data_IF_003579591000
#
_entry.id   IF_003579591000
#
_cell.length_a   1.000
_cell.length_b   1.000
_cell.length_c   1.000
_cell.angle_alpha   90.00
_cell.angle_beta   90.00
_cell.angle_gamma   90.00
#
_symmetry.space_group_name_H-M   'P 1'
#
loop_
_entity.id
_entity.type
_entity.pdbx_description
1 polymer ?
#
# COMPACT_ATOMS: atom_id res chain seq x y z
N UNK A 1 7.70 24.78 0.87
CA UNK A 1 6.91 24.55 -0.94
C UNK A 1 5.58 24.00 -0.19
N UNK A 2 4.13 24.92 -0.20
CA UNK A 2 3.24 24.69 0.12
C UNK A 2 2.49 24.33 -0.61
N UNK A 3 2.78 22.84 -1.84
CA UNK A 3 1.41 22.64 -2.53
C UNK A 3 0.29 22.06 -1.67
N UNK A 4 -0.72 22.60 -2.21
CA UNK A 4 -1.76 21.39 -1.75
C UNK A 4 -1.77 20.18 -1.65
N UNK A 5 -2.34 19.28 -0.53
CA UNK A 5 -2.22 17.61 -0.96
C UNK A 5 -2.94 17.31 -1.88
N UNK A 6 -3.11 16.10 -2.52
CA UNK A 6 -4.00 15.73 -3.69
C UNK A 6 -4.95 15.55 -2.82
N UNK A 7 -6.44 15.53 -3.30
CA UNK A 7 -7.55 15.31 -2.72
C UNK A 7 -8.24 13.96 -2.74
N UNK A 8 -8.32 13.20 -1.90
CA UNK A 8 -8.51 12.28 -1.76
C UNK A 8 -9.81 11.75 -2.43
N UNK A 9 -11.05 12.16 -1.94
CA UNK A 9 -12.54 11.81 -2.39
C UNK A 9 -12.54 12.44 -4.21
N UNK A 10 -11.08 12.72 -4.93
CA UNK A 10 -11.06 12.94 -6.19
C UNK A 10 -10.73 11.52 -7.19
N UNK A 11 -9.51 10.93 -6.37
CA UNK A 11 -9.57 9.90 -7.23
C UNK A 11 -10.63 8.63 -7.72
N UNK A 12 -10.69 8.70 -8.89
CA UNK A 12 -11.55 7.49 -9.43
C UNK A 12 -10.84 6.29 -10.05
N UNK A 13 -10.95 5.18 -9.39
CA UNK A 13 -10.64 3.65 -10.39
C UNK A 13 -10.45 3.62 -11.57
N UNK A 14 -11.30 4.18 -11.91
CA UNK A 14 -11.65 4.13 -13.35
C UNK A 14 -10.90 5.48 -14.75
N UNK A 15 -10.68 6.19 -14.10
CA UNK A 15 -9.74 7.29 -14.65
C UNK A 15 -8.57 6.73 -15.29
N UNK A 16 -7.99 5.58 -14.54
CA UNK A 16 -6.56 5.31 -14.73
C UNK A 16 -7.02 3.52 -14.78
N UNK A 17 -7.88 2.60 -15.84
CA UNK A 17 -7.96 1.17 -15.66
C UNK A 17 -6.78 0.39 -16.09
N UNK A 18 -5.80 0.81 -16.15
CA UNK A 18 -4.57 0.04 -16.44
C UNK A 18 -3.74 0.31 -15.01
N UNK A 19 -4.12 1.23 -14.03
CA UNK A 19 -3.32 0.77 -13.10
C UNK A 19 -4.16 0.44 -11.15
N UNK A 20 -5.68 0.64 -11.61
CA UNK A 20 -6.36 -0.40 -11.28
C UNK A 20 -6.15 -1.33 -10.39
N UNK A 21 -5.49 -2.34 -10.85
CA UNK A 21 -5.48 -3.45 -9.81
C UNK A 21 -4.14 -3.36 -9.14
N UNK A 22 -3.23 -1.86 -9.26
CA UNK A 22 -2.07 -2.29 -8.27
C UNK A 22 -2.69 -1.05 -7.38
N UNK A 23 -3.45 -0.15 -7.40
CA UNK A 23 -3.45 0.52 -6.82
C UNK A 23 -4.70 0.27 -5.36
N UNK A 24 -4.21 1.18 -4.12
CA UNK A 24 -5.34 1.06 -2.88
C UNK A 24 -5.22 1.95 -2.33
N UNK A 25 -5.99 2.61 -1.43
CA UNK A 25 -6.42 3.42 -0.77
C UNK A 25 -6.51 3.29 1.02
N UNK A 26 -5.54 3.59 1.82
CA UNK A 26 -5.64 3.70 3.22
C UNK A 26 -6.61 5.29 3.42
N UNK A 27 -7.55 4.90 4.29
CA UNK A 27 -8.10 5.73 5.45
C UNK A 27 -7.32 5.88 6.75
N UNK A 28 -6.54 7.30 6.62
CA UNK A 28 -6.05 7.08 8.20
C UNK A 28 -6.61 7.23 9.50
N UNK A 29 -6.45 6.78 10.58
CA UNK A 29 -7.02 6.59 12.05
C UNK A 29 -6.57 7.11 12.94
N UNK A 30 -7.07 7.33 14.02
CA UNK A 30 -6.04 7.82 15.02
C UNK A 30 -4.43 7.09 15.38
N UNK A 31 -4.59 5.94 14.64
CA UNK A 31 -2.88 5.20 14.97
C UNK A 31 -2.87 4.64 13.41
N UNK A 32 -1.74 4.54 12.80
CA UNK A 32 -1.69 4.06 11.87
C UNK A 32 -1.89 2.20 11.53
N UNK A 33 -1.58 1.83 12.53
CA UNK A 33 -1.64 0.30 12.56
C UNK A 33 -3.17 -0.26 12.41
N UNK A 34 -4.34 0.79 13.12
CA UNK A 34 -5.77 0.55 12.82
C UNK A 34 -5.97 1.71 11.32
N UNK A 35 -5.24 2.05 10.71
CA UNK A 35 -5.95 2.49 9.51
C UNK A 35 -6.21 1.62 8.49
N UNK A 36 -7.24 2.37 7.63
CA UNK A 36 -8.41 0.77 6.91
C UNK A 36 -7.87 1.19 5.42
N UNK A 37 -7.54 -0.09 4.81
CA UNK A 37 -8.06 -0.10 3.65
C UNK A 37 -9.59 0.28 3.29
N UNK A 38 -9.82 1.65 2.30
CA UNK A 38 -10.99 1.54 1.56
C UNK A 38 -11.32 1.65 0.11
N UNK A 39 -10.04 1.20 -0.57
CA UNK A 39 -9.94 0.39 -2.14
C UNK A 39 -8.67 -0.55 -1.66
N UNK A 40 -9.55 -1.70 -1.93
CA UNK A 40 -8.57 -2.92 -2.11
C UNK A 40 -7.59 -2.83 -3.13
N UNK A 41 -6.40 -3.11 -3.11
CA UNK A 41 -5.55 -3.62 -4.62
C UNK A 41 -5.92 -5.04 -4.96
N UNK A 42 -6.13 -5.83 -6.11
CA UNK A 42 -6.06 -7.35 -6.22
C UNK A 42 -4.85 -7.44 -6.36
N UNK A 43 -3.74 -7.02 -6.76
CA UNK A 43 -3.03 -7.25 -6.57
C UNK A 43 -2.04 -7.03 -5.25
N UNK A 44 -2.25 -6.64 -4.57
CA UNK A 44 -2.11 -6.62 -3.11
C UNK A 44 -2.66 -7.94 -1.97
N UNK A 45 -3.85 -7.78 -2.49
CA UNK A 45 -4.39 -8.94 -2.43
C UNK A 45 -4.36 -10.30 -2.37
N UNK A 46 -4.05 -10.39 -3.39
CA UNK A 46 -3.12 -11.45 -3.95
C UNK A 46 -1.89 -11.64 -3.57
N UNK A 47 -1.16 -11.00 -3.03
CA UNK A 47 0.33 -10.67 -2.67
C UNK A 47 0.15 -11.19 -1.16
N UNK A 48 -0.81 -11.12 -0.12
CA UNK A 48 -0.92 -11.15 1.23
C UNK A 48 -2.31 -12.62 1.26
N UNK A 49 -2.66 -12.85 -0.05
CA UNK A 49 -4.07 -13.41 -0.13
C UNK A 49 -4.85 -13.53 0.91
N UNK A 50 -5.42 -12.32 1.00
CA UNK A 50 -6.19 -11.73 1.80
C UNK A 50 -6.77 -10.63 1.19
N UNK A 51 -8.09 -10.95 1.08
CA UNK A 51 -8.86 -9.58 0.56
C UNK A 51 -8.70 -8.30 1.41
N UNK A 52 -8.33 -7.16 1.27
CA UNK A 52 -7.75 -6.21 2.19
C UNK A 52 -9.07 -4.85 2.31
N UNK A 53 -10.33 -5.19 1.33
CA UNK A 53 -11.00 -3.87 1.91
C UNK A 53 -12.12 -3.95 3.22
N UNK A 54 -11.66 -2.83 3.65
CA UNK A 54 -12.59 -2.33 5.35
C UNK A 54 -11.59 -3.06 6.13
N UNK A 55 -10.49 -3.57 6.14
CA UNK A 55 -9.52 -4.36 6.93
C UNK A 55 -8.31 -3.19 7.55
N UNK A 56 -8.28 -3.70 8.72
CA UNK A 56 -6.62 -2.82 9.22
C UNK A 56 -5.60 -3.03 8.62
N UNK A 57 -4.43 -2.38 8.65
CA UNK A 57 -3.48 -2.42 8.60
C UNK A 57 -2.73 -3.96 9.03
N UNK A 58 -2.96 -3.75 10.67
CA UNK A 58 -2.50 -4.35 11.54
C UNK A 58 -3.22 -6.36 10.60
N UNK A 59 -4.30 -6.71 10.19
CA UNK A 59 -4.93 -7.68 9.72
C UNK A 59 -4.36 -8.00 8.49
N UNK A 60 -3.76 -6.82 7.64
CA UNK A 60 -3.46 -7.56 6.39
C UNK A 60 -2.16 -7.80 6.31
N UNK A 61 -1.69 -6.52 6.71
CA UNK A 61 0.29 -6.40 6.24
C UNK A 61 0.71 -7.92 7.13
N UNK A 62 1.78 -8.39 6.42
CA UNK A 62 2.46 -9.44 7.12
C UNK A 62 2.99 -9.38 7.93
N UNK A 63 3.19 -9.99 9.26
CA UNK A 63 4.07 -9.56 11.00
C UNK A 63 5.28 -9.28 10.08
N UNK A 64 5.86 -10.00 9.35
CA UNK A 64 7.59 -9.77 9.09
C UNK A 64 7.33 -8.29 8.01
N UNK A 65 6.54 -8.30 7.74
CA UNK A 65 6.95 -6.64 6.76
C UNK A 65 6.20 -5.23 7.34
N UNK A 66 5.20 -5.80 8.36
CA UNK A 66 4.51 -4.86 9.39
C UNK A 66 5.33 -3.60 9.78
N UNK A 67 6.23 -3.45 10.40
CA UNK A 67 7.18 -2.81 10.91
C UNK A 67 7.35 -1.55 9.83
N UNK A 68 7.88 -2.47 8.99
CA UNK A 68 8.22 -1.43 7.92
C UNK A 68 7.12 -0.52 6.94
N UNK A 69 6.12 -1.49 6.97
CA UNK A 69 4.99 -0.99 6.41
C UNK A 69 5.17 0.27 6.83
N UNK A 70 4.62 -0.06 8.17
CA UNK A 70 4.45 1.45 8.92
C UNK A 70 5.09 2.42 9.19
N UNK A 71 6.54 2.10 9.46
CA UNK A 71 7.37 3.23 8.98
C UNK A 71 7.43 3.77 8.14
N UNK A 72 7.05 3.58 6.64
CA UNK A 72 7.43 3.56 5.68
C UNK A 72 5.95 4.62 5.59
N UNK A 73 5.23 4.12 6.05
CA UNK A 73 3.63 5.31 5.73
C UNK A 73 3.47 6.28 7.09
N UNK A 74 4.38 6.17 8.13
CA UNK A 74 4.82 7.09 8.83
C UNK A 74 5.25 8.36 8.13
N UNK A 75 6.72 7.92 7.72
CA UNK A 75 7.47 8.83 6.40
C UNK A 75 6.21 9.61 5.76
N UNK A 76 5.38 9.34 4.93
CA UNK A 76 4.41 9.24 3.77
C UNK A 76 3.65 11.00 4.75
N UNK A 77 3.01 10.50 6.33
CA UNK A 77 2.29 11.04 7.06
C UNK A 77 3.10 12.42 7.56
N UNK A 78 4.29 11.88 7.91
CA UNK A 78 5.12 12.59 8.30
C UNK A 78 6.08 14.43 7.61
N UNK A 79 6.26 13.63 6.43
CA UNK A 79 6.94 14.53 5.47
C UNK A 79 6.14 15.28 3.99
N UNK A 80 5.02 15.01 4.26
CA UNK A 80 3.93 15.21 3.11
C UNK A 80 4.70 15.53 1.56
N UNK A 81 5.34 14.30 1.20
CA UNK A 81 5.94 13.98 0.13
C UNK A 81 5.92 12.25 -0.04
N UNK A 82 5.41 12.01 -1.30
CA UNK A 82 5.60 10.52 -2.03
C UNK A 82 6.74 9.80 -1.57
N UNK A 83 6.72 8.77 -1.27
CA UNK A 83 7.85 7.78 -0.81
C UNK A 83 7.90 6.59 -2.05
N UNK A 84 9.03 6.01 -2.17
CA UNK A 84 8.90 4.72 -2.63
C UNK A 84 9.72 3.13 -2.27
N UNK A 85 9.54 2.58 -1.96
CA UNK A 85 10.27 1.25 -1.11
C UNK A 85 10.33 0.20 -2.04
N UNK A 86 11.14 -0.86 -1.62
CA UNK A 86 11.61 -2.08 -2.69
C UNK A 86 12.22 -3.02 -1.55
N UNK A 87 11.38 -4.21 -1.27
CA UNK A 87 12.06 -5.05 -0.26
C UNK A 87 11.34 -6.69 -0.68
N UNK A 88 11.98 -7.30 0.21
CA UNK A 88 10.54 -8.53 0.54
C UNK A 88 10.45 -9.26 1.70
N UNK A 89 9.51 -9.87 1.32
CA UNK A 89 8.55 -10.51 2.89
C UNK A 89 8.73 -12.31 2.62
N UNK A 90 8.34 -12.85 3.60
CA UNK A 90 7.92 -14.18 3.27
C UNK A 90 6.53 -14.20 3.34
N UNK A 91 5.76 -14.74 2.37
CA UNK A 91 4.07 -15.26 2.24
C UNK A 91 3.74 -16.10 3.06
N UNK A 92 2.53 -16.60 3.51
CA UNK A 92 2.04 -17.55 4.28
C UNK A 92 2.39 -19.06 3.87
N UNK A 93 3.27 -19.10 2.52
CA UNK A 93 3.67 -20.47 1.83
C UNK A 93 5.50 -20.55 2.49
N UNK A 94 5.73 -19.74 2.85
CA UNK A 94 6.98 -19.87 2.95
C UNK A 94 8.14 -18.96 1.69
N UNK A 95 7.38 -18.70 0.77
CA UNK A 95 7.53 -18.56 -0.48
C UNK A 95 7.96 -17.06 -0.29
N UNK A 96 9.37 -16.33 -0.48
CA UNK A 96 9.67 -15.03 -0.42
C UNK A 96 9.56 -14.33 -1.93
N UNK A 97 8.61 -12.97 -1.49
CA UNK A 97 7.82 -11.74 -2.29
C UNK A 97 8.69 -11.13 -2.34
N UNK A 98 9.33 -10.45 -3.55
CA UNK A 98 9.85 -9.03 -3.97
C UNK A 98 8.88 -8.47 -4.30
N UNK A 99 8.86 -6.98 -3.56
CA UNK A 99 7.52 -6.34 -4.00
C UNK A 99 8.67 -4.80 -4.27
N UNK A 100 7.70 -4.07 -5.07
CA UNK A 100 7.45 -2.43 -4.94
C UNK A 100 6.50 -2.16 -4.73
N UNK A 101 6.10 -0.78 -4.07
CA UNK A 101 5.66 -0.02 -3.07
C UNK A 101 5.97 1.68 -3.75
N UNK A 102 4.81 2.04 -4.31
CA UNK A 102 4.86 3.78 -4.07
C UNK A 102 3.77 4.17 -3.01
N UNK A 103 4.13 4.98 -1.98
CA UNK A 103 3.03 5.90 -0.99
C UNK A 103 3.05 7.13 -1.69
N UNK A 104 1.82 7.88 -1.58
CA UNK A 104 1.64 9.32 -1.58
C UNK A 104 0.33 9.67 -0.50
N UNK A 105 1.16 10.94 -0.28
CA UNK A 105 0.09 11.59 1.20
C UNK A 105 -1.70 12.24 0.20
N UNK A 106 -2.56 11.97 0.81
CA UNK A 106 -3.51 12.82 0.37
C UNK A 106 -4.49 13.50 1.10
N UNK A 107 -5.33 14.10 0.98
CA UNK A 107 -6.06 15.23 2.04
C UNK A 107 -7.21 15.82 1.79
N UNK A 108 -8.51 15.22 1.85
CA UNK A 108 -9.39 16.25 1.43
C UNK A 108 -9.56 17.86 1.67
N UNK A 109 -8.79 17.89 2.50
CA UNK A 109 -8.81 19.79 3.40
C UNK A 109 -7.34 20.27 2.43
N UNK A 110 -7.07 19.82 1.61
CA UNK A 110 -5.42 20.11 1.05
C UNK A 110 -4.41 20.35 2.04
N UNK A 111 -4.96 20.16 3.42
CA UNK A 111 -3.58 20.48 4.27
C UNK A 111 -2.67 19.16 5.62
N UNK A 112 -3.95 18.29 4.97
CA UNK A 112 -3.49 17.34 6.59
C UNK A 112 -3.74 16.27 5.92
N UNK A 113 -2.77 15.19 5.79
CA UNK A 113 -2.77 13.92 5.54
C UNK A 113 -4.28 12.99 6.09
N UNK A 114 -5.18 12.75 5.64
CA UNK A 114 -6.31 11.94 6.00
C UNK A 114 -6.51 10.66 5.18
N UNK A 115 -5.16 10.71 4.30
CA UNK A 115 -5.55 9.37 3.09
C UNK A 115 -3.76 9.13 2.52
N UNK A 116 -3.59 7.91 2.42
CA UNK A 116 -2.18 7.69 1.90
C UNK A 116 -3.04 6.87 0.51
N UNK A 117 -2.50 7.27 -0.56
CA UNK A 117 -3.02 6.45 -2.05
C UNK A 117 -2.15 5.47 -2.44
N UNK A 118 -1.51 4.19 -2.49
CA UNK A 118 -0.45 3.75 -3.08
C UNK A 118 -0.61 2.73 -4.18
N UNK A 119 0.63 2.34 -4.73
CA UNK A 119 0.80 1.45 -5.66
C UNK A 119 1.27 0.77 -5.33
N UNK A 120 0.98 -0.98 -5.40
CA UNK A 120 1.84 -2.09 -5.38
C UNK A 120 2.16 -2.90 -6.23
N UNK A 121 3.06 -3.69 -6.18
CA UNK A 121 3.41 -4.88 -7.21
C UNK A 121 4.54 -6.03 -6.76
N UNK A 122 4.44 -7.23 -7.16
CA UNK A 122 5.46 -7.86 -6.51
C UNK A 122 6.00 -8.98 -7.37
N UNK A 123 6.43 -9.74 -7.40
CA UNK A 123 7.06 -11.19 -8.29
C UNK A 123 7.39 -12.14 -6.56
N UNK A 124 6.85 -13.35 -6.89
CA UNK A 124 7.21 -14.63 -6.26
C UNK A 124 8.50 -14.93 -6.99
N UNK A 125 9.46 -15.30 -5.82
CA UNK A 125 11.04 -16.19 -5.94
C UNK A 125 10.22 -17.48 -5.89
N UNK A 126 9.73 -18.72 -7.21
CA UNK A 126 9.54 -19.66 -6.68
C UNK A 126 11.05 -19.94 -7.26
N UNK A 127 11.76 -21.20 -6.66
CA UNK A 127 12.63 -22.09 -7.08
C UNK A 127 12.84 -21.98 -8.81
N UNK A 128 13.87 -21.95 -9.75
CA UNK A 128 14.00 -22.39 -10.52
C UNK A 128 13.37 -23.16 -11.16
N UNK A 129 12.58 -23.51 -12.19
CA UNK A 129 11.74 -24.89 -12.29
C UNK A 129 13.05 -25.51 -13.14
N UNK A 130 13.17 -26.92 -13.22
CA UNK A 130 14.32 -27.23 -13.79
C UNK A 130 14.42 -26.85 -15.13
N UNK A 131 15.48 -26.38 -15.76
CA UNK A 131 15.53 -26.63 -17.60
C UNK A 131 14.84 -27.44 -17.86
N UNK A 132 14.19 -27.26 -18.91
CA UNK A 132 13.56 -27.82 -19.92
C UNK A 132 14.50 -28.45 -21.39
#
# INVERSE_FOLDING_TARGET
DERPLPVASRYRPGDFPLLAPYVYVIKLESGLDRSRFILASPVLDSAFRKLSADLTLQEIVPADYREQFLSYATGIVTYHKPLTESGSFFGHTGVEVLYRNIMMPAGDDGFRVTHIIGAFNFISVCDPSPEE
#
